data_IF_473211292744
#
_entry.id   IF_473211292744
#
_cell.length_a   1.000
_cell.length_b   1.000
_cell.length_c   1.000
_cell.angle_alpha   90.00
_cell.angle_beta   90.00
_cell.angle_gamma   90.00
#
_symmetry.space_group_name_H-M   'P 1'
#
loop_
_entity.id
_entity.type
_entity.pdbx_description
1 polymer ?
#
# COMPACT_ATOMS: atom_id res chain seq x y z
N UNK A 1 -8.17 -21.71 8.50
CA UNK A 1 -8.50 -21.08 7.28
C UNK A 1 -7.94 -21.40 6.34
N UNK A 2 -8.54 -22.14 5.08
CA UNK A 2 -8.07 -22.57 3.73
C UNK A 2 -7.46 -21.90 2.93
N UNK A 3 -6.41 -22.44 2.48
CA UNK A 3 -5.47 -21.55 1.76
C UNK A 3 -5.67 -20.84 0.85
N UNK A 4 -7.13 -21.64 0.15
CA UNK A 4 -7.63 -20.33 -0.89
C UNK A 4 -8.94 -19.31 -0.31
N UNK A 5 -9.15 -19.43 0.92
CA UNK A 5 -9.87 -18.22 1.66
C UNK A 5 -9.15 -16.97 1.47
N UNK A 6 -7.84 -17.14 1.92
CA UNK A 6 -6.56 -16.47 2.34
C UNK A 6 -5.88 -15.63 1.09
N UNK A 7 -6.21 -16.31 0.29
CA UNK A 7 -5.61 -16.12 -1.21
C UNK A 7 -6.30 -14.97 -1.43
N UNK A 8 -7.90 -15.48 -1.89
CA UNK A 8 -9.14 -14.74 -2.22
C UNK A 8 -9.35 -13.14 -1.29
N UNK A 9 -8.82 -13.73 -0.41
CA UNK A 9 -8.80 -12.47 0.74
C UNK A 9 -7.54 -10.88 0.35
N UNK A 10 -6.65 -11.64 0.08
CA UNK A 10 -5.70 -10.58 -0.38
C UNK A 10 -5.42 -10.34 -1.33
N UNK A 11 -5.98 -11.05 -2.67
CA UNK A 11 -6.74 -10.74 -4.09
C UNK A 11 -7.39 -9.43 -3.76
N UNK A 12 -8.42 -9.62 -3.00
CA UNK A 12 -9.63 -8.24 -3.06
C UNK A 12 -8.95 -7.08 -1.74
N UNK A 13 -8.45 -7.15 -1.07
CA UNK A 13 -7.28 -6.26 -0.59
C UNK A 13 -6.40 -5.38 -1.41
N UNK A 14 -5.65 -6.45 -2.05
CA UNK A 14 -5.02 -5.76 -3.13
C UNK A 14 -5.68 -4.85 -4.30
N UNK A 15 -6.87 -5.76 -4.69
CA UNK A 15 -7.61 -4.43 -5.92
C UNK A 15 -7.98 -3.15 -4.78
N UNK A 16 -8.77 -3.71 -3.41
CA UNK A 16 -9.48 -2.61 -2.98
C UNK A 16 -8.61 -1.55 -2.63
N UNK A 17 -7.26 -1.72 -2.40
CA UNK A 17 -6.42 -0.59 -1.83
C UNK A 17 -5.63 -0.46 -3.73
N UNK A 18 -5.33 -0.68 -4.62
CA UNK A 18 -5.30 -0.26 -5.80
C UNK A 18 -6.57 1.00 -6.36
N UNK A 19 -7.57 0.50 -6.20
CA UNK A 19 -8.81 1.31 -6.14
C UNK A 19 -8.41 2.55 -5.42
N UNK A 20 -8.97 1.97 -4.47
CA UNK A 20 -8.83 3.45 -3.25
C UNK A 20 -7.56 3.87 -3.57
N UNK A 21 -6.10 4.07 -3.73
CA UNK A 21 -5.06 4.60 -4.08
C UNK A 21 -5.48 5.33 -5.00
N UNK A 22 -6.06 4.87 -6.06
CA UNK A 22 -6.09 5.89 -7.41
C UNK A 22 -7.38 6.81 -7.51
N UNK A 23 -8.18 6.62 -6.80
CA UNK A 23 -9.54 6.92 -6.64
C UNK A 23 -9.01 8.53 -5.78
N UNK A 24 -8.22 8.33 -4.44
CA UNK A 24 -7.71 9.29 -3.78
C UNK A 24 -6.20 10.17 -4.63
N UNK A 25 -5.94 9.54 -5.84
CA UNK A 25 -4.81 10.32 -7.33
C UNK A 25 -5.66 11.25 -7.54
N UNK A 26 -6.65 10.44 -8.36
CA UNK A 26 -6.92 11.11 -9.37
C UNK A 26 -8.36 12.02 -9.24
N UNK A 27 -9.12 11.24 -8.61
CA UNK A 27 -10.55 12.48 -8.35
C UNK A 27 -10.91 13.00 -7.15
N UNK A 28 -11.29 15.06 -7.37
CA UNK A 28 -10.81 15.78 -7.02
C UNK A 28 -12.24 15.39 -5.92
N UNK A 29 -13.58 15.02 -6.15
CA UNK A 29 -14.26 14.47 -5.47
C UNK A 29 -13.98 13.37 -4.19
N UNK A 30 -13.21 12.73 -4.33
CA UNK A 30 -12.24 11.53 -3.26
C UNK A 30 -11.66 13.04 -2.36
N UNK A 31 -10.79 13.61 -2.82
CA UNK A 31 -9.64 14.28 -2.24
C UNK A 31 -10.09 15.53 -1.50
N UNK A 32 -11.59 15.83 -2.32
CA UNK A 32 -12.55 16.93 -1.58
C UNK A 32 -13.01 15.96 0.15
N UNK A 33 -13.88 15.41 -0.51
CA UNK A 33 -14.26 14.58 0.28
C UNK A 33 -14.05 14.03 1.88
N UNK A 34 -12.47 13.38 1.51
CA UNK A 34 -11.73 13.25 2.53
C UNK A 34 -10.89 13.85 3.08
N UNK A 35 -10.79 16.02 2.61
CA UNK A 35 -10.48 16.67 2.82
C UNK A 35 -8.87 16.38 3.07
N UNK A 36 -7.96 15.77 1.93
CA UNK A 36 -6.67 15.64 1.72
C UNK A 36 -6.15 16.50 0.92
N UNK A 37 -6.53 17.57 0.82
CA UNK A 37 -6.23 18.85 0.32
C UNK A 37 -6.12 20.21 1.71
N UNK A 38 -7.08 20.27 3.07
CA UNK A 38 -7.06 20.93 3.77
C UNK A 38 -6.27 21.86 4.04
N UNK A 39 -6.21 23.03 4.52
CA UNK A 39 -5.31 23.73 5.27
C UNK A 39 -4.55 22.94 6.49
N UNK A 40 -2.95 22.81 6.49
CA UNK A 40 -2.27 21.78 7.77
C UNK A 40 -2.24 20.56 7.36
N UNK A 41 -2.73 20.29 6.08
CA UNK A 41 -2.50 18.03 6.00
C UNK A 41 -1.27 18.22 5.11
N UNK A 42 -0.26 17.93 5.48
CA UNK A 42 1.16 17.63 4.59
C UNK A 42 0.52 16.97 2.98
N UNK A 43 0.11 17.41 2.20
CA UNK A 43 -0.13 16.79 0.71
C UNK A 43 1.33 15.98 0.34
N UNK A 44 2.29 16.24 0.32
CA UNK A 44 3.64 15.29 0.13
C UNK A 44 3.56 14.19 0.85
N UNK A 45 3.59 14.26 2.26
CA UNK A 45 2.68 12.97 2.57
C UNK A 45 1.46 12.03 2.66
N UNK A 46 0.75 12.64 1.92
CA UNK A 46 -0.36 12.23 1.55
C UNK A 46 -0.12 11.52 0.64
N UNK A 47 0.65 12.49 -0.55
CA UNK A 47 0.87 11.42 -2.08
C UNK A 47 1.79 10.48 -1.79
N UNK A 48 2.42 10.74 -0.98
CA UNK A 48 3.10 9.31 -0.60
C UNK A 48 2.19 8.16 -0.39
N UNK A 49 1.92 8.43 0.93
CA UNK A 49 0.92 7.52 1.06
C UNK A 49 -0.12 6.49 0.00
N UNK A 50 -0.68 7.50 -0.67
CA UNK A 50 -1.79 7.07 -1.74
C UNK A 50 -1.02 6.04 -2.66
N UNK A 51 0.18 6.74 -3.21
CA UNK A 51 1.11 5.75 -3.92
C UNK A 51 1.80 4.66 -3.76
N UNK A 52 2.21 4.61 -2.19
CA UNK A 52 2.46 2.68 -1.92
C UNK A 52 1.64 2.40 -1.48
N UNK A 53 0.09 2.46 -1.29
CA UNK A 53 -1.05 1.96 -1.49
C UNK A 53 -1.15 1.03 -2.45
N UNK A 54 -0.46 2.01 -3.78
CA UNK A 54 -1.10 1.48 -5.29
C UNK A 54 0.53 0.65 -5.50
N UNK A 55 1.25 0.92 -5.29
CA UNK A 55 2.51 -0.17 -5.37
C UNK A 55 2.72 -1.36 -4.56
N UNK A 56 2.00 -0.94 -3.53
CA UNK A 56 2.20 -2.40 -2.65
C UNK A 56 0.94 -3.25 -2.97
N UNK A 57 -0.22 -2.54 -3.04
CA UNK A 57 -1.37 -3.77 -4.13
C UNK A 57 -1.05 -4.22 -5.35
N UNK A 58 -0.15 -3.59 -6.14
CA UNK A 58 -0.43 -4.18 -7.45
C UNK A 58 0.82 -4.80 -7.19
N UNK A 59 2.51 -4.93 -6.37
CA UNK A 59 2.89 -5.84 -5.94
C UNK A 59 2.56 -7.57 -5.61
N UNK A 60 0.90 -6.95 -4.99
CA UNK A 60 0.35 -7.91 -4.16
C UNK A 60 -0.34 -8.99 -5.11
N UNK A 61 -0.49 -8.31 -5.99
CA UNK A 61 -1.48 -8.90 -7.39
C UNK A 61 -0.80 -9.50 -7.95
N UNK A 62 0.31 -8.79 -8.61
CA UNK A 62 1.53 -9.87 -9.67
C UNK A 62 2.09 -10.64 -9.61
N UNK A 63 2.13 -11.01 -7.66
CA UNK A 63 2.98 -12.40 -6.77
C UNK A 63 1.40 -13.44 -7.02
N UNK A 64 0.02 -13.00 -6.80
CA UNK A 64 -0.89 -13.98 -7.04
C UNK A 64 -1.04 -14.21 -8.37
N UNK A 65 -0.73 -13.41 -9.64
CA UNK A 65 -1.35 -13.56 -10.76
C UNK A 65 0.00 -14.73 -10.95
N UNK A 66 1.04 -14.65 -10.62
CA UNK A 66 2.57 -14.92 -11.17
C UNK A 66 2.53 -16.70 -10.39
N UNK A 67 1.68 -16.94 -9.15
CA UNK A 67 1.62 -17.96 -8.36
C UNK A 67 0.15 -18.88 -8.84
N UNK A 68 -0.48 -18.01 -9.44
CA UNK A 68 -1.47 -18.40 -10.35
C UNK A 68 -1.18 -19.46 -11.46
N UNK A 69 -0.05 -18.94 -12.45
CA UNK A 69 0.46 -19.47 -13.32
C UNK A 69 1.26 -20.55 -13.33
N UNK A 70 2.47 -20.47 -12.21
CA UNK A 70 3.65 -20.88 -11.76
C UNK A 70 3.45 -21.54 -10.26
N UNK A 71 2.99 -22.55 -10.19
CA UNK A 71 2.25 -23.05 -8.49
C UNK A 71 4.01 -23.28 -8.10
N UNK A 72 4.74 -23.89 -8.57
CA UNK A 72 6.20 -24.36 -8.16
C UNK A 72 7.03 -23.38 -7.55
N UNK A 73 6.63 -21.77 -8.23
CA UNK A 73 7.25 -21.05 -7.38
C UNK A 73 6.46 -19.67 -6.29
N UNK A 74 5.16 -20.78 -6.13
CA UNK A 74 4.21 -20.10 -5.11
C UNK A 74 4.98 -20.15 -3.66
N UNK A 75 5.57 -21.11 -3.00
CA UNK A 75 6.09 -21.39 -2.11
C UNK A 75 7.15 -20.12 -1.72
N UNK A 76 7.81 -19.76 -3.01
CA UNK A 76 8.96 -18.89 -3.04
C UNK A 76 8.44 -17.35 -2.94
N UNK A 77 7.69 -17.17 -3.69
CA UNK A 77 6.67 -16.00 -3.65
C UNK A 77 6.18 -15.53 -2.68
N UNK A 78 5.93 -16.17 -1.81
CA UNK A 78 5.31 -16.17 -0.63
C UNK A 78 6.33 -15.95 0.64
N UNK A 79 7.24 -16.49 0.74
CA UNK A 79 8.46 -16.37 1.26
C UNK A 79 8.76 -14.80 1.35
N UNK A 80 9.10 -14.58 -0.13
CA UNK A 80 9.37 -13.18 -0.66
C UNK A 80 8.53 -12.43 -0.36
N UNK A 81 7.25 -12.09 -0.49
CA UNK A 81 6.06 -11.40 -0.54
C UNK A 81 5.84 -10.98 0.81
N UNK A 82 6.18 -11.71 1.77
CA UNK A 82 6.34 -11.57 3.27
C UNK A 82 7.24 -10.67 4.17
N UNK A 83 8.05 -11.22 3.56
CA UNK A 83 9.96 -10.10 3.61
C UNK A 83 9.94 -8.86 2.67
N UNK A 84 8.83 -8.72 1.97
CA UNK A 84 8.93 -7.43 1.16
C UNK A 84 7.51 -6.53 2.06
N UNK A 85 6.22 -7.23 2.48
CA UNK A 85 5.57 -6.26 3.25
C UNK A 85 5.79 -6.16 4.92
N UNK A 86 6.89 -6.95 4.90
CA UNK A 86 7.93 -6.67 6.39
C UNK A 86 8.93 -5.18 6.27
N UNK A 87 9.36 -4.98 5.05
CA UNK A 87 10.32 -4.07 4.51
C UNK A 87 9.14 -2.88 4.13
N UNK A 88 8.14 -3.28 3.63
CA UNK A 88 7.34 -2.03 3.28
C UNK A 88 7.14 -1.16 4.00
N UNK A 89 6.33 -1.97 5.10
CA UNK A 89 5.92 -1.38 6.62
C UNK A 89 6.93 -0.50 7.10
N UNK A 90 7.87 -0.91 7.37
CA UNK A 90 9.43 -0.84 8.19
C UNK A 90 9.71 0.60 7.37
N UNK A 91 9.89 0.59 6.25
CA UNK A 91 9.91 1.89 5.39
C UNK A 91 9.17 2.93 5.81
N UNK A 92 7.62 2.98 5.71
CA UNK A 92 6.77 3.55 5.95
C UNK A 92 7.01 4.21 7.28
N UNK A 93 7.33 3.02 8.41
CA UNK A 93 7.61 3.41 10.13
C UNK A 93 8.52 4.72 10.12
N UNK A 94 9.91 4.33 9.55
CA UNK A 94 11.31 4.99 9.73
C UNK A 94 11.01 6.32 8.80
N UNK A 95 10.05 6.04 7.74
CA UNK A 95 9.68 7.71 6.48
C UNK A 95 8.90 8.18 7.85
N UNK A 96 7.81 8.06 8.48
CA UNK A 96 6.79 8.62 9.40
C UNK A 96 7.57 8.64 10.57
N UNK A 97 8.89 8.36 11.02
CA UNK A 97 9.26 8.74 12.40
C UNK A 97 10.07 10.28 11.74
N UNK A 98 11.33 9.92 11.04
CA UNK A 98 11.67 10.84 10.35
C UNK A 98 11.09 12.15 10.47
N UNK A 99 9.78 12.07 9.59
CA UNK A 99 8.96 13.22 9.41
C UNK A 99 8.71 14.43 10.28
N UNK A 100 8.16 13.27 11.24
CA UNK A 100 7.83 13.55 12.96
C UNK A 100 8.57 14.63 13.60
N UNK A 101 9.78 14.13 13.13
CA UNK A 101 11.16 14.55 14.14
C UNK A 101 11.31 16.29 13.07
N UNK A 102 11.40 16.27 11.83
CA UNK A 102 11.27 17.37 10.91
C UNK A 102 10.36 18.42 11.44
N UNK A 103 8.80 18.02 11.53
CA UNK A 103 8.16 18.77 12.02
C UNK A 103 8.64 19.60 13.15
N UNK A 104 8.78 18.86 14.12
CA UNK A 104 8.91 19.06 15.74
C UNK A 104 10.36 19.69 15.89
N UNK A 105 11.17 19.58 14.78
CA UNK A 105 12.64 20.67 14.70
C UNK A 105 11.91 22.41 14.15
N UNK A 106 10.51 22.21 13.55
CA UNK A 106 10.66 23.45 12.61
C UNK A 106 9.64 24.23 13.63
N UNK A 107 8.76 23.86 14.70
CA UNK A 107 7.89 24.68 15.52
C UNK A 107 8.96 24.61 16.52
#
# INVERSE_FOLDING_TARGET
MDSSTMTSLMTLLAFTGIIQGLSMKYSKAVRKKLMLDAKGVDKKYINMKINYLIVVGTVLLMVQVTSYFKPELSEKLNILLSAFLLLSITVDMVYRKIRRRKMLKKN
#
